data_IF_736443023696
#
_entry.id   IF_736443023696
#
_cell.length_a   1.000
_cell.length_b   1.000
_cell.length_c   1.000
_cell.angle_alpha   90.00
_cell.angle_beta   90.00
_cell.angle_gamma   90.00
#
_symmetry.space_group_name_H-M   'P 1'
#
loop_
_entity.id
_entity.type
_entity.pdbx_description
1 polymer ?
#
# COMPACT_ATOMS: atom_id res chain seq x y z
N UNK A 1 -7.72 6.42 3.35
CA UNK A 1 -8.77 5.43 2.83
C UNK A 1 -7.31 4.90 2.23
N UNK A 2 -7.44 3.61 1.97
CA UNK A 2 -6.29 2.44 1.50
C UNK A 2 -6.25 2.89 -0.13
N UNK A 3 -6.46 2.75 -0.96
CA UNK A 3 -6.42 3.97 -2.33
C UNK A 3 -6.18 4.32 -2.31
N UNK A 4 -6.51 5.53 -1.72
CA UNK A 4 -5.56 7.06 -1.48
C UNK A 4 -4.26 7.18 -1.39
N UNK A 5 -3.86 6.58 0.02
CA UNK A 5 -2.48 6.46 0.58
C UNK A 5 -1.33 5.16 -0.26
N UNK A 6 -2.00 4.30 -1.11
CA UNK A 6 -1.24 3.47 -1.61
C UNK A 6 -0.82 4.52 -2.94
N UNK A 7 -1.78 5.46 -3.64
CA UNK A 7 -1.54 6.27 -4.66
C UNK A 7 -0.60 7.22 -4.30
N UNK A 8 -0.70 8.13 -3.28
CA UNK A 8 0.30 8.96 -2.35
C UNK A 8 1.64 8.10 -2.39
N UNK A 9 1.73 7.21 -1.88
CA UNK A 9 2.93 6.44 -1.51
C UNK A 9 3.91 5.88 -3.09
N UNK A 10 3.23 5.40 -3.87
CA UNK A 10 3.66 5.59 -5.59
C UNK A 10 3.87 6.23 -6.32
N UNK A 11 3.09 7.57 -6.22
CA UNK A 11 3.82 8.64 -6.58
C UNK A 11 5.27 9.27 -6.26
N UNK A 12 5.23 9.18 -5.07
CA UNK A 12 6.29 9.32 -4.06
C UNK A 12 7.46 8.53 -4.14
N UNK A 13 7.39 7.52 -4.38
CA UNK A 13 8.33 6.21 -4.35
C UNK A 13 7.72 4.95 -5.28
N UNK A 14 8.14 4.99 -6.84
CA UNK A 14 7.72 4.04 -7.63
C UNK A 14 8.13 2.36 -7.37
N UNK A 15 9.20 2.77 -6.18
CA UNK A 15 9.90 1.06 -5.88
C UNK A 15 9.37 0.76 -4.30
N UNK A 16 8.65 1.10 -3.76
CA UNK A 16 8.31 1.19 -2.04
C UNK A 16 8.76 -0.49 -1.55
N UNK A 17 9.32 -1.00 -0.55
CA UNK A 17 9.61 -2.08 0.03
C UNK A 17 8.24 -2.45 1.10
N UNK A 18 8.24 -3.92 1.55
CA UNK A 18 7.09 -3.80 1.88
C UNK A 18 6.53 -3.05 3.32
N UNK A 19 7.57 -2.72 4.26
CA UNK A 19 7.82 -2.19 5.27
C UNK A 19 7.26 -1.15 5.26
N UNK A 20 7.67 0.04 3.68
CA UNK A 20 6.91 1.44 4.10
C UNK A 20 5.59 1.01 3.18
N UNK A 21 5.37 0.25 2.60
CA UNK A 21 4.07 -0.19 2.29
C UNK A 21 2.52 -0.21 3.10
N UNK A 22 3.67 -0.83 4.23
CA UNK A 22 3.15 -1.22 6.31
C UNK A 22 2.92 -0.23 6.33
N UNK A 23 4.12 0.61 6.70
CA UNK A 23 4.09 2.08 7.18
C UNK A 23 2.45 2.96 6.50
N UNK A 24 3.06 3.02 5.06
CA UNK A 24 2.11 4.20 4.60
C UNK A 24 0.31 3.82 5.13
N UNK A 25 0.04 2.69 5.22
CA UNK A 25 -0.87 1.97 5.55
C UNK A 25 -1.27 2.42 6.92
N UNK A 26 -0.32 1.86 7.62
CA UNK A 26 -1.08 1.55 9.28
C UNK A 26 -1.72 2.89 10.19
N UNK A 27 -2.58 3.82 9.21
CA UNK A 27 -3.23 4.79 9.78
C UNK A 27 -5.03 4.33 9.36
N UNK A 28 -4.93 2.86 8.31
CA UNK A 28 -5.98 2.70 7.84
C UNK A 28 -6.37 1.55 8.31
N UNK A 29 -7.30 1.35 9.56
CA UNK A 29 -8.21 0.11 10.20
C UNK A 29 -8.50 -0.15 8.72
N UNK A 30 -8.44 -1.91 8.89
CA UNK A 30 -9.51 -2.66 7.63
C UNK A 30 -9.47 -3.60 9.42
N UNK A 31 -11.15 -3.38 9.35
CA UNK A 31 -12.46 -4.75 10.32
C UNK A 31 -12.46 -5.93 9.59
N UNK A 32 -12.18 -6.21 7.81
CA UNK A 32 -12.26 -7.12 7.31
C UNK A 32 -11.18 -8.22 7.10
N UNK A 33 -9.67 -7.80 7.48
CA UNK A 33 -8.88 -8.74 7.84
C UNK A 33 -8.66 -8.88 6.67
N UNK A 34 -7.93 -7.99 5.72
CA UNK A 34 -8.04 -8.23 3.97
C UNK A 34 -6.49 -7.49 3.89
N UNK A 35 -5.50 -6.49 5.38
CA UNK A 35 -5.07 -5.88 5.25
C UNK A 35 -3.77 -6.41 4.34
N UNK A 36 -3.46 -7.68 4.73
CA UNK A 36 -2.49 -8.54 3.88
C UNK A 36 -2.75 -8.15 1.98
N UNK A 37 -3.60 -8.82 1.77
CA UNK A 37 -3.92 -8.49 0.49
C UNK A 37 -4.01 -6.81 0.18
N UNK A 38 -4.13 -6.36 0.67
CA UNK A 38 -4.47 -4.89 0.38
C UNK A 38 -2.48 -4.61 0.21
N UNK A 39 -1.51 -5.15 0.99
CA UNK A 39 -0.13 -4.75 0.63
C UNK A 39 0.13 -5.65 0.14
N UNK A 40 -0.27 -6.23 -0.96
CA UNK A 40 0.65 -7.37 -2.25
C UNK A 40 -0.32 -6.77 -3.24
N UNK A 41 -1.41 -6.39 -3.06
CA UNK A 41 -2.51 -5.08 -4.34
C UNK A 41 -1.15 -4.02 -4.36
N UNK A 42 -1.02 -3.31 -3.76
CA UNK A 42 0.49 -2.15 -4.32
C UNK A 42 1.47 -2.77 -4.10
N UNK A 43 1.97 -3.56 -3.87
CA UNK A 43 3.31 -4.09 -4.51
C UNK A 43 3.40 -4.35 -5.95
N UNK A 44 2.29 -5.48 -6.01
CA UNK A 44 2.07 -5.52 -7.36
C UNK A 44 1.91 -3.88 -8.27
N UNK A 45 1.26 -3.35 -8.11
CA UNK A 45 0.97 -1.84 -8.80
C UNK A 45 1.70 -1.54 -8.62
N UNK A 46 3.17 -1.20 -8.05
CA UNK A 46 4.57 -1.10 -8.07
C UNK A 46 5.58 -1.93 -9.18
N UNK A 47 5.14 -2.97 -9.55
CA UNK A 47 6.06 -3.50 -10.06
C UNK A 47 4.81 -3.29 -11.92
N UNK A 48 3.99 -2.83 -12.00
CA UNK A 48 3.16 -2.12 -13.23
C UNK A 48 3.26 -0.90 -13.70
N UNK A 49 4.00 -0.14 -12.81
CA UNK A 49 4.05 1.28 -12.88
C UNK A 49 5.63 1.99 -13.84
#
# INVERSE_FOLDING_TARGET
>A
GMIMQAKALLDANKRPGEAEIRRALAGNLCRCGTHVRIVRAVKRAAEMA
#
